data_IF_766060981792
#
_entry.id   IF_766060981792
#
_cell.length_a   1.000
_cell.length_b   1.000
_cell.length_c   1.000
_cell.angle_alpha   90.00
_cell.angle_beta   90.00
_cell.angle_gamma   90.00
#
_symmetry.space_group_name_H-M   'P 1'
#
loop_
_entity.id
_entity.type
_entity.pdbx_description
1 polymer ?
#
# COMPACT_ATOMS: atom_id res chain seq x y z
N UNK A 1 -17.57 11.87 17.57
CA UNK A 1 -17.19 10.57 16.74
C UNK A 1 -15.69 11.17 16.20
N UNK A 2 -14.81 10.04 15.70
CA UNK A 2 -13.96 10.59 14.91
C UNK A 2 -13.79 10.29 13.65
N UNK A 3 -12.89 10.59 12.92
CA UNK A 3 -13.21 10.20 11.02
C UNK A 3 -12.58 8.77 11.32
N UNK A 4 -11.49 8.54 12.31
CA UNK A 4 -11.07 7.28 12.68
C UNK A 4 -11.84 5.74 13.19
N UNK A 5 -12.64 6.36 13.99
CA UNK A 5 -14.01 5.81 14.34
C UNK A 5 -14.63 5.55 13.51
N UNK A 6 -15.27 6.24 12.20
CA UNK A 6 -16.02 6.11 11.44
C UNK A 6 -15.35 4.95 10.10
N UNK A 7 -14.11 5.25 10.27
CA UNK A 7 -12.94 4.33 9.06
C UNK A 7 -12.65 2.55 9.75
N UNK A 8 -12.83 2.46 11.45
CA UNK A 8 -12.68 1.27 12.13
C UNK A 8 -14.13 0.76 12.01
N UNK A 9 -15.89 1.09 11.79
CA UNK A 9 -16.17 0.60 11.36
C UNK A 9 -16.48 0.12 10.00
N UNK A 10 -16.00 0.72 9.05
CA UNK A 10 -16.58 0.70 7.82
C UNK A 10 -17.38 1.80 7.38
N UNK A 11 -17.84 2.48 8.42
CA UNK A 11 -19.40 3.46 7.84
C UNK A 11 -19.16 4.23 6.99
N UNK A 12 -19.40 4.41 6.14
CA UNK A 12 -19.05 5.18 4.17
C UNK A 12 -19.92 6.60 4.63
N UNK A 13 -21.28 6.77 4.55
CA UNK A 13 -21.58 7.49 5.76
C UNK A 13 -21.09 8.69 6.33
N UNK A 14 -20.62 7.97 7.86
CA UNK A 14 -19.64 8.80 8.67
C UNK A 14 -18.18 9.25 8.08
N UNK A 15 -17.61 8.04 7.35
CA UNK A 15 -16.49 8.96 6.73
C UNK A 15 -16.71 10.00 6.19
N UNK A 16 -17.32 10.25 5.38
CA UNK A 16 -17.65 11.55 4.52
C UNK A 16 -18.62 12.57 5.23
N UNK A 17 -18.79 12.13 6.73
CA UNK A 17 -19.59 12.96 7.37
C UNK A 17 -17.98 13.88 8.11
N UNK A 18 -17.51 13.03 8.57
CA UNK A 18 -15.98 13.50 9.14
C UNK A 18 -15.61 13.98 8.70
N UNK A 19 -14.98 13.45 6.92
CA UNK A 19 -14.09 14.08 6.23
C UNK A 19 -14.25 15.50 5.93
N UNK A 20 -15.70 15.69 5.84
CA UNK A 20 -16.36 17.61 5.64
C UNK A 20 -16.01 17.92 6.72
N UNK A 21 -15.48 17.48 8.00
CA UNK A 21 -15.27 18.98 9.45
C UNK A 21 -13.81 19.06 9.10
N UNK A 22 -13.41 20.02 10.12
CA UNK A 22 -12.16 19.65 10.62
C UNK A 22 -11.43 19.19 11.32
N UNK A 23 -10.81 18.37 10.02
CA UNK A 23 -9.89 17.30 10.57
C UNK A 23 -8.37 17.06 10.91
N UNK A 24 -7.64 16.82 11.61
CA UNK A 24 -6.27 16.74 11.64
C UNK A 24 -5.46 16.23 10.58
N UNK A 25 -4.22 16.61 10.30
CA UNK A 25 -3.51 15.53 9.33
C UNK A 25 -2.98 14.36 9.55
N UNK A 26 -2.94 14.28 11.49
CA UNK A 26 -2.60 12.89 11.98
C UNK A 26 -3.75 12.14 11.85
N UNK A 27 -5.18 12.72 12.31
CA UNK A 27 -6.25 11.94 11.97
C UNK A 27 -6.53 10.95 10.81
N UNK A 28 -6.33 12.34 9.53
CA UNK A 28 -5.96 11.66 8.01
C UNK A 28 -5.59 10.52 7.66
N UNK A 29 -4.03 11.40 8.48
CA UNK A 29 -3.26 9.77 8.59
C UNK A 29 -3.42 8.66 8.83
N UNK A 30 -4.11 8.82 10.00
CA UNK A 30 -3.97 7.62 10.55
C UNK A 30 -5.59 6.76 10.07
N UNK A 31 -6.32 7.42 9.90
CA UNK A 31 -7.41 6.76 9.31
C UNK A 31 -7.23 5.93 7.83
N UNK A 32 -6.23 6.70 6.59
CA UNK A 32 -6.01 5.97 5.66
C UNK A 32 -5.12 4.61 5.65
N UNK A 33 -4.20 4.67 6.87
CA UNK A 33 -3.56 3.59 7.69
C UNK A 33 -4.44 2.69 7.93
N UNK A 34 -5.31 3.07 8.87
CA UNK A 34 -6.39 2.46 9.06
C UNK A 34 -7.54 1.43 8.19
N UNK A 35 -7.64 2.26 7.33
CA UNK A 35 -8.40 1.52 6.06
C UNK A 35 -7.16 0.70 5.32
N UNK A 36 -6.06 1.43 5.32
CA UNK A 36 -5.82 -0.06 4.22
C UNK A 36 -5.15 -0.80 5.00
N UNK A 37 -5.18 -1.44 6.40
CA UNK A 37 -4.84 -2.14 7.31
C UNK A 37 -5.82 -3.52 7.29
N UNK A 38 -7.06 -2.41 7.38
CA UNK A 38 -8.49 -3.32 7.19
C UNK A 38 -9.15 -3.63 5.93
N UNK A 39 -8.44 -3.64 4.91
CA UNK A 39 -8.62 -3.83 3.35
C UNK A 39 -9.83 -3.11 2.23
N UNK A 40 -10.41 -1.49 4.01
CA UNK A 40 -11.71 -1.26 3.07
C UNK A 40 -11.03 -0.51 2.28
N UNK A 41 -11.05 -1.19 0.48
CA UNK A 41 -11.18 -0.15 -0.18
C UNK A 41 -11.87 0.44 -0.65
N UNK A 42 -12.76 1.23 -0.21
CA UNK A 42 -13.95 2.34 -0.68
C UNK A 42 -13.32 3.24 0.02
N UNK A 43 -12.82 3.23 1.25
CA UNK A 43 -12.63 3.87 2.55
C UNK A 43 -11.34 4.48 1.84
N UNK A 44 -10.31 3.66 1.53
CA UNK A 44 -9.06 4.09 0.70
C UNK A 44 -8.85 5.25 -0.55
N UNK A 45 -10.11 4.64 -1.26
CA UNK A 45 -10.37 5.23 -2.35
C UNK A 45 -10.88 7.05 -1.59
N UNK A 46 -11.59 7.12 -1.13
CA UNK A 46 -12.34 8.51 -0.47
C UNK A 46 -11.19 9.01 0.00
N UNK A 47 -11.07 8.40 0.81
CA UNK A 47 -9.42 9.58 1.78
C UNK A 47 -8.15 9.69 0.61
N UNK A 48 -7.72 8.60 -0.21
CA UNK A 48 -6.69 9.17 -1.19
C UNK A 48 -7.65 10.31 -2.15
N UNK A 49 -8.83 10.38 -2.52
CA UNK A 49 -8.92 11.13 -3.29
C UNK A 49 -9.52 13.23 -2.79
N UNK A 50 -9.20 13.16 -0.92
CA UNK A 50 -8.86 13.87 -0.56
C UNK A 50 -7.48 14.47 -0.79
N UNK A 51 -7.05 15.83 -1.55
CA UNK A 51 -5.74 16.33 -1.33
C UNK A 51 -4.78 16.27 -0.22
N UNK A 52 -5.33 16.26 1.22
CA UNK A 52 -5.00 16.36 2.39
C UNK A 52 -4.43 15.06 2.48
N UNK A 53 -5.25 14.01 2.72
CA UNK A 53 -4.47 12.66 2.76
C UNK A 53 -3.37 12.41 2.69
N UNK A 54 -2.02 12.17 3.40
CA UNK A 54 -0.82 11.79 3.42
C UNK A 54 -0.97 10.25 2.45
N UNK A 55 -0.17 9.59 1.79
CA UNK A 55 -0.12 7.99 1.53
C UNK A 55 1.16 8.06 1.74
N UNK A 56 2.15 8.43 2.36
CA UNK A 56 3.60 9.08 2.44
C UNK A 56 3.51 8.60 4.11
N UNK A 57 2.68 9.01 4.82
CA UNK A 57 2.49 9.39 6.39
C UNK A 57 3.61 8.02 7.20
N UNK A 58 4.28 8.16 8.50
CA UNK A 58 4.90 7.60 8.56
C UNK A 58 3.71 6.27 9.38
N UNK A 59 4.70 5.48 10.05
CA UNK A 59 3.82 4.33 11.18
C UNK A 59 3.58 6.09 12.43
N UNK A 60 2.82 5.93 12.91
CA UNK A 60 2.29 6.82 14.19
C UNK A 60 3.38 5.92 15.15
N UNK A 61 2.99 5.04 15.50
CA UNK A 61 3.94 4.38 17.02
C UNK A 61 5.37 4.12 16.60
N UNK A 62 6.10 4.37 15.59
CA UNK A 62 7.22 5.13 15.18
C UNK A 62 8.26 5.55 16.42
N UNK A 63 7.54 6.97 16.93
CA UNK A 63 8.38 7.67 18.04
C UNK A 63 7.88 6.80 19.11
N UNK A 64 7.30 6.21 19.74
CA UNK A 64 7.32 4.70 20.65
C UNK A 64 8.12 4.42 20.72
N UNK A 65 8.44 3.71 19.55
CA UNK A 65 9.40 2.47 19.52
C UNK A 65 10.88 2.62 19.10
N UNK A 66 11.00 4.22 19.20
CA UNK A 66 12.57 5.21 18.78
C UNK A 66 12.39 4.47 17.30
N UNK A 67 11.92 4.40 16.58
CA UNK A 67 12.63 4.05 15.50
C UNK A 67 12.41 4.99 14.71
N UNK A 68 13.60 5.00 13.60
CA UNK A 68 13.65 6.43 12.78
C UNK A 68 12.51 6.60 11.46
N UNK A 69 11.82 7.46 11.40
CA UNK A 69 10.61 7.72 11.21
C UNK A 69 10.55 7.63 9.42
N UNK A 70 11.46 7.95 9.31
CA UNK A 70 12.06 8.10 7.75
C UNK A 70 11.89 5.77 6.96
N UNK A 71 12.38 5.10 8.02
CA UNK A 71 12.03 3.55 7.95
C UNK A 71 10.77 3.14 7.75
N UNK A 72 9.85 3.62 8.35
CA UNK A 72 8.13 3.86 8.27
C UNK A 72 7.36 4.69 7.17
N UNK A 73 7.78 5.24 6.21
CA UNK A 73 7.22 6.25 5.14
C UNK A 73 6.36 5.57 4.32
N UNK A 74 5.31 5.68 3.97
CA UNK A 74 4.10 4.84 3.02
C UNK A 74 3.72 3.93 3.68
N UNK A 75 3.27 4.04 5.17
CA UNK A 75 3.43 2.78 6.30
C UNK A 75 1.77 1.91 5.63
N UNK A 76 1.15 2.91 4.86
CA UNK A 76 -0.67 2.36 4.42
C UNK A 76 -0.12 1.37 3.36
N UNK A 77 1.34 1.37 2.94
CA UNK A 77 1.52 0.60 1.38
C UNK A 77 2.12 -0.64 2.40
N UNK A 78 2.68 -0.47 3.61
CA UNK A 78 3.41 -1.35 3.77
C UNK A 78 2.31 -2.47 4.41
N UNK A 79 1.72 -1.97 4.95
CA UNK A 79 0.54 -2.87 5.85
C UNK A 79 -0.50 -3.39 5.03
N UNK A 80 -0.79 -2.94 3.62
CA UNK A 80 -2.01 -3.41 2.20
C UNK A 80 -1.09 -4.41 2.48
N UNK A 81 0.42 -4.33 1.66
CA UNK A 81 1.62 -5.37 1.01
C UNK A 81 1.82 -6.31 2.23
N UNK A 82 1.99 -5.83 3.51
CA UNK A 82 1.81 -7.32 4.23
C UNK A 82 0.56 -8.51 4.30
N UNK A 83 -0.57 -7.48 4.53
CA UNK A 83 -1.66 -8.28 4.29
C UNK A 83 -2.26 -9.11 2.73
N UNK A 84 -1.81 -8.46 1.98
CA UNK A 84 -1.75 -8.87 0.41
C UNK A 84 -3.52 -8.24 -0.26
N UNK A 85 -3.75 -7.13 0.14
CA UNK A 85 -4.55 -6.30 -0.56
C UNK A 85 -4.45 -5.71 -1.74
N UNK A 86 -4.26 -6.61 -2.71
CA UNK A 86 -3.93 -5.90 -3.78
C UNK A 86 -4.69 -4.63 -4.82
N UNK A 87 -5.59 -4.45 -4.55
CA UNK A 87 -6.32 -3.40 -5.16
C UNK A 87 -6.18 -1.84 -4.43
N UNK A 88 -5.79 -2.12 -3.21
CA UNK A 88 -5.36 -1.24 -2.24
C UNK A 88 -3.75 -0.58 -2.16
N UNK A 89 -2.75 -1.90 -2.53
CA UNK A 89 -1.33 -1.87 -2.96
C UNK A 89 -1.74 -0.65 -4.19
N UNK A 90 -2.41 -1.39 -5.29
CA UNK A 90 -2.85 -0.40 -6.83
C UNK A 90 -3.11 1.03 -6.90
N UNK A 91 -4.05 0.93 -5.74
CA UNK A 91 -4.68 2.10 -5.42
C UNK A 91 -3.53 3.14 -4.84
N UNK A 92 -2.43 2.94 -4.12
CA UNK A 92 -1.62 3.98 -3.14
C UNK A 92 -0.63 4.32 -4.65
N UNK A 93 -0.34 2.96 -5.19
CA UNK A 93 1.10 2.97 -6.51
C UNK A 93 0.30 3.95 -7.47
N UNK A 94 -1.03 4.03 -7.75
CA UNK A 94 -1.34 5.11 -8.75
C UNK A 94 -1.39 6.47 -7.83
N UNK A 95 -1.00 6.85 -6.73
CA UNK A 95 -0.71 7.75 -6.09
C UNK A 95 0.34 8.09 -6.19
N UNK A 96 0.94 8.71 -7.07
CA UNK A 96 2.49 9.60 -7.22
C UNK A 96 2.99 9.70 -5.93
N UNK A 97 2.36 9.98 -5.09
CA UNK A 97 3.13 10.53 -3.71
C UNK A 97 3.73 9.13 -3.22
N UNK A 98 3.39 8.21 -3.16
CA UNK A 98 3.70 6.92 -2.57
C UNK A 98 4.96 5.91 -3.38
N UNK A 99 5.75 5.51 -2.55
CA UNK A 99 7.07 5.09 -3.35
C UNK A 99 7.27 3.70 -2.35
N UNK A 100 6.76 1.89 -3.59
CA UNK A 100 7.75 1.00 -3.19
C UNK A 100 9.02 0.37 -2.48
N UNK A 101 10.03 1.81 -2.87
CA UNK A 101 11.09 1.71 -2.39
C UNK A 101 11.31 1.97 -0.71
N UNK A 102 10.40 2.91 -0.35
CA UNK A 102 10.22 3.38 0.90
C UNK A 102 10.69 2.36 2.04
N UNK A 103 11.53 2.53 3.45
CA UNK A 103 11.55 1.65 4.48
C UNK A 103 12.30 0.74 4.08
N UNK A 104 13.45 1.02 2.82
CA UNK A 104 14.43 0.14 2.45
C UNK A 104 13.72 -1.66 1.48
N UNK A 105 12.81 -0.52 0.60
CA UNK A 105 11.64 -1.98 0.25
C UNK A 105 10.80 -2.64 1.21
N UNK A 106 10.53 -2.09 2.06
CA UNK A 106 9.89 -2.58 3.35
C UNK A 106 8.66 -3.38 2.81
N UNK A 107 7.97 -2.75 1.76
CA UNK A 107 6.99 -3.35 1.32
C UNK A 107 6.58 -4.86 0.39
N UNK A 108 7.76 -4.71 -0.47
CA UNK A 108 7.85 -5.94 -0.74
C UNK A 108 9.07 -6.95 -0.27
N UNK A 109 9.62 -7.00 1.21
CA UNK A 109 10.45 -7.90 2.06
C UNK A 109 8.74 -7.99 3.18
N UNK A 110 7.80 -7.23 3.11
CA UNK A 110 7.09 -7.77 4.27
C UNK A 110 5.97 -8.62 2.82
N UNK A 111 5.77 -8.63 1.61
CA UNK A 111 4.68 -9.08 0.98
C UNK A 111 5.48 -10.55 0.46
N UNK A 112 7.14 -10.31 0.38
CA UNK A 112 7.94 -12.02 0.33
C UNK A 112 7.87 -13.06 1.54
N UNK A 113 7.42 -11.95 2.79
CA UNK A 113 7.65 -13.11 4.03
C UNK A 113 5.92 -13.55 3.74
N UNK A 114 5.25 -12.72 3.53
CA UNK A 114 3.61 -13.66 3.39
C UNK A 114 2.99 -14.42 2.02
N UNK A 115 4.41 -13.97 1.17
CA UNK A 115 3.87 -15.19 -0.18
C UNK A 115 2.57 -14.64 -0.51
N UNK A 116 2.38 -13.04 -0.75
CA UNK A 116 1.57 -12.19 -1.58
C UNK A 116 2.05 -12.30 -2.61
N UNK A 117 2.11 -13.17 -4.06
CA UNK A 117 2.39 -13.19 -5.10
C UNK A 117 1.72 -12.40 -5.98
N UNK A 118 0.70 -12.05 -5.94
CA UNK A 118 -0.19 -10.73 -6.69
C UNK A 118 0.08 -9.55 -6.60
N UNK A 119 0.25 -9.16 -5.13
CA UNK A 119 1.33 -7.99 -4.54
C UNK A 119 2.47 -7.75 -5.07
N UNK A 120 3.09 -8.50 -5.04
CA UNK A 120 4.94 -8.87 -6.18
C UNK A 120 5.23 -8.39 -7.23
N UNK A 121 3.79 -8.89 -7.85
CA UNK A 121 3.73 -8.71 -9.68
C UNK A 121 3.13 -7.26 -9.10
N UNK A 122 2.40 -6.51 -8.79
CA UNK A 122 2.11 -5.00 -8.73
C UNK A 122 3.07 -4.43 -8.70
N UNK A 123 3.89 -4.84 -7.82
CA UNK A 123 5.37 -3.56 -7.13
C UNK A 123 6.04 -3.97 -8.28
N UNK A 124 6.47 -5.05 -8.86
CA UNK A 124 7.56 -5.31 -10.21
C UNK A 124 7.65 -4.92 -11.24
N UNK A 125 6.24 -5.04 -11.54
CA UNK A 125 5.16 -4.12 -12.62
C UNK A 125 5.43 -2.78 -12.34
N UNK A 126 5.30 -2.05 -11.14
CA UNK A 126 5.04 -0.80 -11.17
C UNK A 126 6.95 -0.09 -11.23
N UNK A 127 7.96 -0.99 -11.10
CA UNK A 127 9.38 -0.23 -10.95
C UNK A 127 9.41 -1.15 -13.00
N UNK A 128 9.18 -1.66 -13.13
CA UNK A 128 9.32 -1.92 -14.80
C UNK A 128 9.07 -0.89 -15.67
N UNK A 129 7.55 -0.64 -15.50
CA UNK A 129 6.96 0.95 -16.05
C UNK A 129 7.46 1.95 -15.71
N UNK A 130 8.42 1.87 -14.65
CA UNK A 130 8.86 3.31 -14.20
C UNK A 130 10.44 3.28 -14.63
N UNK A 131 10.63 2.10 -15.24
CA UNK A 131 12.04 2.04 -15.90
C UNK A 131 13.13 1.72 -14.26
N UNK A 132 13.00 1.59 -13.45
CA UNK A 132 13.41 2.02 -12.46
C UNK A 132 14.28 0.72 -11.77
N UNK A 133 15.32 0.28 -11.84
CA UNK A 133 16.30 -1.12 -11.50
C UNK A 133 16.33 -1.15 -10.06
N UNK A 134 15.25 -2.11 -9.08
CA UNK A 134 15.49 -2.24 -7.86
C UNK A 134 15.98 -3.65 -7.40
N UNK A 135 16.04 -4.54 -8.17
CA UNK A 135 16.43 -5.60 -7.49
C UNK A 135 17.89 -5.92 -7.47
N UNK A 136 18.73 -5.50 -7.78
CA UNK A 136 20.19 -5.42 -7.25
C UNK A 136 20.20 -4.63 -5.69
N UNK A 137 19.51 -4.18 -5.72
CA UNK A 137 19.22 -3.38 -4.01
C UNK A 137 18.51 -4.10 -2.75
N UNK A 138 17.25 -4.71 -3.29
CA UNK A 138 17.39 -6.12 -2.49
C UNK A 138 18.17 -7.19 -2.02
N UNK A 139 19.25 -7.56 -2.83
CA UNK A 139 20.10 -8.03 -2.49
C UNK A 139 20.02 -9.56 -3.22
N UNK A 140 20.63 -10.53 -3.34
CA UNK A 140 20.59 -11.59 -4.24
C UNK A 140 19.41 -12.71 -3.51
N UNK A 141 19.66 -12.87 -2.20
CA UNK A 141 18.89 -13.91 -1.90
C UNK A 141 16.84 -13.40 -2.09
N UNK A 142 17.49 -12.06 -1.56
CA UNK A 142 15.64 -11.59 -1.87
C UNK A 142 15.15 -11.29 -3.07
N UNK A 143 16.22 -11.06 -3.80
CA UNK A 143 15.86 -11.08 -5.54
C UNK A 143 15.64 -12.70 -6.08
N UNK A 144 16.13 -13.08 -5.90
CA UNK A 144 16.38 -14.92 -6.13
C UNK A 144 14.87 -15.27 -5.72
N UNK A 145 14.03 -15.36 -4.33
CA UNK A 145 12.91 -15.51 -3.58
C UNK A 145 12.16 -15.01 -4.68
N UNK A 146 12.00 -13.10 -4.86
CA UNK A 146 11.27 -12.60 -5.77
C UNK A 146 10.58 -13.44 -6.91
N UNK A 147 12.02 -13.19 -7.49
CA UNK A 147 12.17 -14.01 -9.03
C UNK A 147 11.41 -15.75 -9.18
N UNK A 148 11.54 -16.25 -8.13
CA UNK A 148 11.16 -17.79 -8.11
C UNK A 148 9.47 -17.86 -7.95
N UNK A 149 8.91 -16.86 -7.02
CA UNK A 149 7.76 -16.40 -6.44
C UNK A 149 6.91 -16.48 -8.22
N UNK A 150 7.24 -15.27 -8.40
CA UNK A 150 6.50 -14.53 -9.70
C UNK A 150 7.07 -15.01 -10.98
N UNK A 151 7.26 -16.47 -10.86
CA UNK A 151 7.67 -17.21 -12.36
C UNK A 151 6.61 -18.29 -11.47
N UNK A 152 5.94 -18.75 -10.35
CA UNK A 152 5.30 -19.98 -10.26
C UNK A 152 3.76 -19.37 -10.62
N UNK A 153 3.44 -18.47 -10.48
CA UNK A 153 2.13 -18.10 -11.47
C UNK A 153 2.66 -17.13 -12.83
N UNK A 154 1.97 -17.99 -14.00
CA UNK A 154 1.86 -16.85 -14.79
C UNK A 154 0.98 -16.14 -14.94
N UNK A 155 1.13 -14.82 -15.36
CA UNK A 155 0.35 -13.88 -15.52
C UNK A 155 -1.09 -14.26 -16.00
N UNK A 156 -2.57 -14.31 -15.50
CA UNK A 156 -3.65 -14.70 -15.90
C UNK A 156 -3.79 -14.38 -17.45
N UNK A 157 -3.82 -15.74 -17.87
CA UNK A 157 -4.31 -14.95 -19.61
C UNK A 157 -4.39 -13.42 -20.15
N UNK A 158 -4.03 -12.90 -20.63
CA UNK A 158 -4.47 -11.59 -21.50
C UNK A 158 -5.33 -12.63 -22.43
N UNK A 159 -6.66 -12.19 -22.05
CA UNK A 159 -7.95 -12.88 -22.67
C UNK A 159 -7.78 -13.45 -24.09
N UNK A 160 -7.58 -14.17 -25.07
CA UNK A 160 -7.34 -13.84 -26.29
C UNK A 160 -8.87 -14.05 -27.05
N UNK A 161 -9.48 -13.09 -27.08
CA UNK A 161 -10.60 -12.66 -27.71
C UNK A 161 -10.86 -13.35 -29.11
N UNK A 162 -10.30 -14.74 -29.48
CA UNK A 162 -10.73 -14.77 -30.37
C UNK A 162 -12.32 -14.71 -31.05
N UNK A 163 -12.66 -13.72 -31.41
CA UNK A 163 -13.85 -13.83 -32.30
C UNK A 163 -13.44 -14.63 -33.63
N UNK A 164 -14.47 -15.68 -33.71
CA UNK A 164 -14.53 -16.83 -35.38
C UNK A 164 -16.53 -16.71 -35.27
#
# INVERSE_FOLDING_TARGET
MTLLSAVKTNNIPLVWRELNTECSQEELDSALQEAASNGAEEVVQILLNDRRADPVACDPLAKDYAINAFETRCHALHMAAYKGFETIVDMLLRDKRSDPASGNYRAIKLALKAEHVRVLRIIDNYFYDNYILYKPQLGTLLTDKLNRLLAQEPAASASVVRHS
#
